data_IF_714410593725
#
_entry.id   IF_714410593725
#
_cell.length_a   1.000
_cell.length_b   1.000
_cell.length_c   1.000
_cell.angle_alpha   90.00
_cell.angle_beta   90.00
_cell.angle_gamma   90.00
#
_symmetry.space_group_name_H-M   'P 1'
#
loop_
_entity.id
_entity.type
_entity.pdbx_description
1 polymer ?
#
# COMPACT_ATOMS: atom_id res chain seq x y z
N UNK A 1 19.92 22.21 -8.26
CA UNK A 1 20.38 22.79 -9.03
C UNK A 1 19.19 23.79 -8.97
N UNK A 2 18.19 22.85 -10.50
CA UNK A 2 17.25 24.02 -10.87
C UNK A 2 15.76 24.67 -10.37
N UNK A 3 15.43 23.65 -9.35
CA UNK A 3 14.20 24.01 -8.39
C UNK A 3 14.02 25.08 -7.64
N UNK A 4 15.79 25.02 -7.19
CA UNK A 4 15.97 26.57 -6.35
C UNK A 4 15.87 27.89 -7.00
N UNK A 5 15.77 27.86 -8.36
CA UNK A 5 15.72 29.26 -9.16
C UNK A 5 13.96 29.31 -9.00
N UNK A 6 13.45 28.54 -8.78
CA UNK A 6 11.80 28.57 -9.14
C UNK A 6 11.18 28.77 -7.72
N UNK A 7 11.86 28.70 -6.26
CA UNK A 7 11.49 28.92 -5.32
C UNK A 7 11.12 29.99 -4.83
N UNK A 8 11.22 31.39 -5.37
CA UNK A 8 11.03 32.67 -5.49
C UNK A 8 9.34 32.82 -5.76
N UNK A 9 9.01 31.97 -6.58
CA UNK A 9 7.79 32.36 -7.39
C UNK A 9 6.66 31.46 -6.49
N UNK A 10 6.92 30.37 -5.67
CA UNK A 10 6.03 30.26 -4.51
C UNK A 10 5.19 31.28 -4.07
N UNK A 11 3.87 30.48 -3.70
CA UNK A 11 2.77 31.97 -2.93
C UNK A 11 2.83 31.92 -1.66
N UNK A 12 2.55 32.72 -0.74
CA UNK A 12 2.24 32.81 1.23
C UNK A 12 1.57 32.07 1.57
N UNK A 13 1.09 31.27 1.36
CA UNK A 13 0.20 30.14 1.88
C UNK A 13 1.24 29.42 2.98
N UNK A 14 0.50 28.87 4.24
CA UNK A 14 1.29 28.28 4.86
C UNK A 14 2.01 26.67 4.49
N UNK A 15 1.17 26.62 3.27
CA UNK A 15 1.67 25.04 2.87
C UNK A 15 2.45 25.24 1.73
N UNK A 16 2.79 26.53 0.96
CA UNK A 16 4.05 26.71 0.00
C UNK A 16 4.97 27.18 1.15
N UNK A 17 5.13 27.47 1.84
CA UNK A 17 5.84 28.13 2.49
C UNK A 17 6.31 26.68 3.56
N UNK A 18 5.77 25.56 3.58
CA UNK A 18 6.19 24.42 4.02
C UNK A 18 7.07 24.14 3.54
N UNK A 19 6.39 23.69 2.37
CA UNK A 19 7.17 23.06 0.97
C UNK A 19 8.24 23.97 0.59
N UNK A 20 8.66 25.15 0.75
CA UNK A 20 9.94 26.11 0.35
C UNK A 20 10.74 25.70 1.31
N UNK A 21 10.30 25.36 2.77
CA UNK A 21 11.19 25.08 4.05
C UNK A 21 11.48 23.89 3.69
N UNK A 22 11.04 22.95 3.10
CA UNK A 22 11.22 21.11 2.91
C UNK A 22 12.26 20.98 2.07
N UNK A 23 11.58 22.03 1.03
CA UNK A 23 13.27 22.22 -0.50
C UNK A 23 14.92 23.09 0.34
N UNK A 24 14.62 23.34 0.94
CA UNK A 24 15.74 24.08 1.94
C UNK A 24 16.47 23.07 2.99
N UNK A 25 15.48 22.67 3.29
CA UNK A 25 16.27 20.91 4.28
C UNK A 25 17.26 19.76 3.52
N UNK A 26 16.61 19.76 1.85
CA UNK A 26 17.16 18.93 1.12
C UNK A 26 15.95 17.80 1.54
N UNK A 27 14.68 17.78 0.77
CA UNK A 27 13.92 17.02 1.33
C UNK A 27 13.62 16.20 0.16
N UNK A 28 13.29 17.12 -0.92
CA UNK A 28 13.30 16.38 -2.32
C UNK A 28 14.33 15.49 -2.59
N UNK A 29 15.87 15.98 -2.14
CA UNK A 29 17.11 14.74 -2.59
C UNK A 29 17.01 14.00 -2.15
N UNK A 30 16.23 13.43 -0.51
CA UNK A 30 15.77 12.53 0.20
C UNK A 30 14.66 11.37 -0.70
N UNK A 31 13.83 11.82 -1.35
CA UNK A 31 12.79 11.56 -2.11
C UNK A 31 13.54 10.71 -3.46
N UNK A 32 14.45 11.94 -3.77
CA UNK A 32 15.49 11.48 -5.41
C UNK A 32 15.77 9.80 -4.82
N UNK A 33 16.68 10.37 -4.13
CA UNK A 33 17.40 9.06 -3.93
C UNK A 33 16.94 8.30 -3.36
N UNK A 34 15.72 8.13 -2.37
CA UNK A 34 15.37 6.77 -2.19
C UNK A 34 14.22 5.95 -3.65
N UNK A 35 13.59 7.37 -4.39
CA UNK A 35 12.83 6.37 -5.62
C UNK A 35 14.11 5.49 -6.30
N UNK A 36 14.81 6.74 -6.60
CA UNK A 36 16.64 5.32 -7.33
C UNK A 36 17.03 4.63 -7.07
N UNK A 37 16.89 4.45 -6.16
CA UNK A 37 17.47 3.29 -5.34
C UNK A 37 16.36 2.05 -5.23
N UNK A 38 14.84 2.63 -4.96
CA UNK A 38 13.59 1.73 -5.46
C UNK A 38 13.37 1.47 -6.69
N UNK A 39 13.88 2.24 -7.94
CA UNK A 39 13.24 1.41 -9.48
C UNK A 39 14.49 0.69 -9.48
N UNK A 40 16.14 0.31 -9.08
CA UNK A 40 16.72 -0.68 -9.30
C UNK A 40 16.47 -2.00 -8.36
N UNK A 41 16.25 -1.40 -6.91
CA UNK A 41 15.80 -2.68 -6.25
C UNK A 41 14.70 -3.54 -7.00
N UNK A 42 13.62 -3.13 -7.50
CA UNK A 42 12.49 -3.72 -7.60
C UNK A 42 12.32 -4.25 -8.91
N UNK A 43 13.54 -3.35 -9.77
CA UNK A 43 13.47 -4.25 -11.31
C UNK A 43 14.36 -5.34 -11.36
N UNK A 44 15.56 -5.26 -10.53
CA UNK A 44 16.20 -6.59 -10.33
C UNK A 44 15.72 -7.60 -10.23
N UNK A 45 14.65 -7.38 -8.36
CA UNK A 45 13.76 -8.29 -8.12
C UNK A 45 12.56 -9.07 -8.50
N UNK A 46 12.16 -7.86 -9.53
CA UNK A 46 11.24 -8.34 -10.61
C UNK A 46 11.65 -9.30 -11.89
N UNK A 47 13.04 -9.21 -12.44
CA UNK A 47 13.85 -10.36 -13.26
C UNK A 47 13.82 -11.41 -12.56
N UNK A 48 14.70 -11.92 -11.25
CA UNK A 48 14.69 -12.77 -10.77
C UNK A 48 13.96 -13.33 -9.89
N UNK A 49 13.16 -13.29 -10.21
CA UNK A 49 11.34 -13.28 -8.86
C UNK A 49 10.34 -12.84 -9.95
N UNK A 50 10.23 -13.19 -11.12
CA UNK A 50 9.21 -12.44 -11.73
C UNK A 50 7.59 -12.89 -10.81
N UNK A 51 6.63 -12.07 -10.94
CA UNK A 51 5.49 -12.11 -10.13
C UNK A 51 4.49 -11.77 -10.82
N UNK A 52 3.22 -13.20 -10.63
CA UNK A 52 1.82 -13.04 -11.22
C UNK A 52 1.01 -11.31 -11.76
N UNK A 53 0.91 -11.40 -13.15
CA UNK A 53 0.61 -9.64 -13.92
C UNK A 53 -1.03 -10.20 -13.10
N UNK A 54 -1.51 -9.23 -12.17
CA UNK A 54 -2.68 -9.17 -11.43
C UNK A 54 -3.33 -8.07 -11.52
N UNK A 55 -4.62 -7.37 -11.27
CA UNK A 55 -5.50 -6.34 -11.67
C UNK A 55 -4.96 -5.90 -10.04
N UNK A 56 -4.92 -4.58 -9.92
CA UNK A 56 -4.31 -4.32 -8.54
C UNK A 56 -5.01 -2.79 -8.44
N UNK A 57 -5.44 -2.14 -7.27
CA UNK A 57 -5.91 -1.45 -7.25
C UNK A 57 -5.68 -0.28 -7.16
N UNK A 58 -4.09 0.13 -6.77
CA UNK A 58 -3.55 0.87 -6.38
C UNK A 58 -3.54 2.20 -5.60
N UNK A 59 -5.04 2.27 -4.88
CA UNK A 59 -5.31 3.35 -4.45
C UNK A 59 -5.84 2.93 -3.30
N UNK A 60 -5.70 1.68 -2.38
CA UNK A 60 -6.57 1.29 -1.11
C UNK A 60 -6.13 2.24 0.25
N UNK A 61 -7.00 3.02 -0.04
CA UNK A 61 -6.89 4.04 1.44
C UNK A 61 -8.08 4.07 2.29
N UNK A 62 -7.98 4.61 3.48
CA UNK A 62 -9.28 4.97 3.99
C UNK A 62 -10.78 5.10 3.83
N UNK A 63 -10.39 6.56 2.88
CA UNK A 63 -11.41 7.04 2.12
C UNK A 63 -12.21 6.15 1.26
N UNK A 64 -11.29 5.30 0.79
CA UNK A 64 -11.95 4.37 -0.26
C UNK A 64 -12.50 3.22 0.10
N UNK A 65 -12.41 2.68 1.63
CA UNK A 65 -12.71 1.44 2.38
C UNK A 65 -14.30 2.19 3.34
N UNK A 66 -15.51 1.55 3.12
CA UNK A 66 -15.80 1.48 3.80
C UNK A 66 -16.64 0.69 4.78
N UNK A 67 -16.75 0.78 5.81
CA UNK A 67 -16.58 -0.36 7.51
C UNK A 67 -17.53 0.02 8.23
N UNK A 68 -18.32 -0.57 8.62
CA UNK A 68 -18.64 -0.79 9.95
C UNK A 68 -18.67 -1.76 11.18
N UNK A 69 -18.53 -0.69 12.07
CA UNK A 69 -18.12 -1.15 13.29
C UNK A 69 -19.40 -1.93 14.33
N UNK A 70 -19.16 -3.03 14.19
CA UNK A 70 -20.27 -3.97 15.82
C UNK A 70 -19.52 -3.88 17.05
N UNK A 71 -20.07 -2.94 17.94
CA UNK A 71 -19.82 -3.17 19.64
C UNK A 71 -20.38 -4.17 20.08
N UNK A 72 -20.55 -5.18 19.53
CA UNK A 72 -21.02 -6.50 20.57
C UNK A 72 -19.61 -7.26 20.02
N UNK A 73 -19.18 -7.31 19.30
CA UNK A 73 -18.15 -7.98 18.96
C UNK A 73 -16.26 -7.40 18.85
N UNK A 74 -16.69 -5.96 19.07
CA UNK A 74 -15.22 -5.13 19.17
C UNK A 74 -14.63 -5.28 17.90
N UNK A 75 -15.44 -5.08 17.16
CA UNK A 75 -15.31 -5.57 15.51
C UNK A 75 -15.22 -4.30 14.22
N UNK A 76 -14.17 -4.43 13.59
CA UNK A 76 -14.69 -3.72 12.39
C UNK A 76 -14.80 -4.49 11.22
N UNK A 77 -15.98 -4.21 10.48
CA UNK A 77 -16.23 -4.98 9.27
C UNK A 77 -16.18 -4.09 7.82
N UNK A 78 -15.35 -4.97 7.05
CA UNK A 78 -14.69 -3.81 5.62
C UNK A 78 -16.44 -4.42 4.77
N UNK A 79 -17.11 -3.33 4.22
CA UNK A 79 -18.81 -3.56 3.79
C UNK A 79 -18.41 -3.47 2.22
N UNK A 80 -17.36 -2.75 1.93
CA UNK A 80 -17.27 -2.13 0.73
C UNK A 80 -16.16 -1.46 0.19
N UNK A 81 -15.24 -1.25 -0.96
CA UNK A 81 -14.65 -0.40 -2.11
C UNK A 81 -14.86 0.48 -2.67
N UNK A 82 -14.02 1.74 -2.82
CA UNK A 82 -14.69 2.49 -3.80
C UNK A 82 -13.61 2.90 -4.58
N UNK A 83 -13.67 3.83 -5.55
CA UNK A 83 -12.78 4.40 -6.39
C UNK A 83 -11.84 3.68 -6.73
N UNK A 84 -12.20 2.92 -8.20
CA UNK A 84 -11.24 2.04 -9.35
C UNK A 84 -10.53 2.89 -10.11
N UNK A 85 -10.60 4.07 -9.76
CA UNK A 85 -10.20 4.72 -11.61
C UNK A 85 -8.65 4.78 -11.71
N UNK A 86 -7.82 4.23 -10.24
CA UNK A 86 -6.39 3.90 -10.80
C UNK A 86 -6.34 2.21 -10.85
N UNK A 87 -7.27 1.30 -10.77
CA UNK A 87 -7.00 0.40 -11.17
C UNK A 87 -6.12 -0.25 -12.38
N UNK A 88 -5.48 -0.97 -12.44
CA UNK A 88 -4.55 -1.33 -13.61
C UNK A 88 -3.91 -2.73 -13.49
N UNK A 89 -3.39 -3.31 -14.88
CA UNK A 89 -2.88 -4.36 -14.90
C UNK A 89 -1.63 -3.79 -14.94
N UNK A 90 0.35 -4.55 -14.68
CA UNK A 90 0.90 -4.31 -15.89
C UNK A 90 1.05 -4.75 -17.25
N UNK A 91 1.73 -3.74 -17.94
CA UNK A 91 1.98 -4.10 -19.17
C UNK A 91 3.54 -4.82 -19.45
N UNK A 92 3.79 -5.28 -20.43
CA UNK A 92 5.15 -5.87 -20.72
C UNK A 92 5.64 -4.84 -21.35
N UNK A 93 4.83 -3.24 -21.79
CA UNK A 93 5.07 -2.27 -22.36
C UNK A 93 5.68 -0.91 -21.39
N UNK A 94 4.98 -1.03 -20.06
CA UNK A 94 5.69 -0.38 -19.04
C UNK A 94 6.16 -0.90 -18.02
N UNK A 95 6.39 -2.24 -18.59
CA UNK A 95 7.58 -3.04 -17.08
C UNK A 95 6.57 -3.47 -15.79
N UNK A 96 5.82 -2.95 -15.92
CA UNK A 96 5.17 -3.45 -14.47
C UNK A 96 4.49 -5.04 -15.12
N UNK A 97 5.00 -5.78 -14.08
CA UNK A 97 4.23 -6.85 -13.71
C UNK A 97 3.56 -6.12 -11.90
N UNK A 98 2.34 -5.85 -12.46
CA UNK A 98 1.56 -5.53 -10.95
C UNK A 98 1.25 -6.50 -9.88
N UNK A 99 1.98 -6.32 -9.00
CA UNK A 99 1.79 -8.10 -8.41
C UNK A 99 1.28 -7.42 -6.81
N UNK A 100 0.98 -8.64 -6.24
CA UNK A 100 -0.12 -8.28 -5.24
C UNK A 100 0.54 -7.85 -3.78
N UNK A 101 1.71 -7.59 -3.67
CA UNK A 101 2.65 -7.06 -2.46
C UNK A 101 3.00 -5.34 -3.05
N UNK A 102 2.60 -5.22 -4.41
CA UNK A 102 2.37 -3.42 -4.82
C UNK A 102 1.35 -2.80 -4.19
N UNK A 103 0.06 -3.45 -4.60
CA UNK A 103 -1.21 -3.13 -3.94
C UNK A 103 -0.74 -3.07 -2.13
N UNK A 104 -0.60 -3.91 -1.77
CA UNK A 104 -0.39 -3.97 -0.31
C UNK A 104 0.76 -2.83 0.25
N UNK A 105 1.89 -2.66 -0.52
CA UNK A 105 2.82 -1.80 0.66
C UNK A 105 1.99 -0.46 -0.20
N UNK A 106 1.66 -0.45 -1.32
CA UNK A 106 0.75 1.11 -1.30
C UNK A 106 -0.12 1.44 -0.33
N UNK A 107 -1.30 0.14 -0.21
CA UNK A 107 -2.02 0.34 1.26
C UNK A 107 -1.44 0.91 2.68
N UNK A 108 -0.52 -0.46 2.78
CA UNK A 108 0.49 -0.22 4.29
C UNK A 108 1.14 1.57 4.00
N UNK A 109 1.49 1.99 2.89
CA UNK A 109 1.92 3.75 2.93
C UNK A 109 0.73 4.89 3.72
N UNK A 110 -0.25 4.14 3.42
CA UNK A 110 -1.92 4.74 3.92
C UNK A 110 -2.13 4.56 5.22
N UNK A 111 -2.09 3.50 5.55
CA UNK A 111 -2.40 3.16 6.58
C UNK A 111 -1.82 2.63 7.97
N UNK A 112 -0.58 2.80 8.01
CA UNK A 112 0.62 2.27 8.47
C UNK A 112 1.40 3.50 9.11
N UNK A 113 0.72 4.58 8.91
CA UNK A 113 1.70 6.22 9.05
C UNK A 113 0.73 7.09 9.23
N UNK A 114 0.78 7.72 10.64
CA UNK A 114 0.39 8.93 10.75
C UNK A 114 0.55 10.16 9.62
N UNK A 115 -0.82 10.88 9.39
CA UNK A 115 -0.65 11.49 8.11
C UNK A 115 -0.37 13.17 8.36
N UNK A 116 0.10 13.04 9.81
CA UNK A 116 0.35 14.59 10.53
C UNK A 116 1.90 14.96 10.76
N UNK A 117 2.29 13.74 11.24
CA UNK A 117 3.61 14.14 12.41
C UNK A 117 4.43 12.40 11.17
N UNK A 118 3.98 11.90 10.52
CA UNK A 118 4.82 11.26 9.66
C UNK A 118 5.30 9.94 10.20
N UNK A 119 4.97 9.48 11.80
CA UNK A 119 5.40 8.07 12.56
C UNK A 119 4.85 6.93 12.10
N UNK A 120 5.50 5.73 11.76
CA UNK A 120 5.03 4.81 11.53
C UNK A 120 4.44 3.73 12.56
N UNK A 121 3.37 3.44 12.37
CA UNK A 121 2.48 2.30 13.55
C UNK A 121 2.66 0.99 12.93
N UNK A 122 3.97 0.34 13.93
CA UNK A 122 4.34 -0.67 12.98
C UNK A 122 3.44 -1.93 13.75
N UNK A 123 1.91 -1.23 14.34
CA UNK A 123 0.68 -2.73 14.69
C UNK A 123 -0.11 -2.31 13.78
N UNK A 124 -0.30 -1.12 13.48
CA UNK A 124 -1.24 -1.39 12.06
C UNK A 124 -0.18 -1.96 10.80
N UNK A 125 0.74 -1.49 10.39
CA UNK A 125 1.11 -2.55 9.68
C UNK A 125 1.35 -3.90 9.87
N UNK A 126 1.13 -4.66 10.56
CA UNK A 126 1.41 -5.97 11.12
C UNK A 126 -0.40 -6.72 10.92
N UNK A 127 -1.01 -5.84 11.58
CA UNK A 127 -2.66 -6.15 11.39
C UNK A 127 -3.03 -6.04 9.94
N UNK A 128 -2.40 -5.42 9.52
CA UNK A 128 -2.63 -5.01 7.86
C UNK A 128 -2.23 -6.43 6.61
N UNK A 129 -1.08 -6.59 7.11
CA UNK A 129 0.24 -7.68 6.84
C UNK A 129 -0.70 -9.05 6.98
N UNK A 130 -0.94 -9.35 8.18
CA UNK A 130 -1.68 -10.45 8.78
C UNK A 130 -3.21 -10.47 8.25
N UNK A 131 -3.97 -9.67 7.77
CA UNK A 131 -4.92 -9.52 6.85
C UNK A 131 -4.75 -9.85 5.73
N UNK A 132 -4.18 -9.64 5.28
CA UNK A 132 -3.61 -10.18 3.72
C UNK A 132 -2.98 -11.71 3.50
N UNK A 133 -2.32 -11.45 4.49
CA UNK A 133 -1.81 -13.00 4.75
C UNK A 133 -2.76 -14.30 4.98
N UNK A 134 -3.90 -14.25 5.58
CA UNK A 134 -4.93 -14.76 5.83
C UNK A 134 -5.80 -15.03 4.75
N UNK A 135 -5.50 -14.43 3.22
CA UNK A 135 -6.13 -14.80 2.23
C UNK A 135 -5.19 -14.86 1.03
N UNK A 136 -3.89 -15.25 1.45
CA UNK A 136 -2.99 -16.20 0.60
C UNK A 136 -3.35 -17.43 0.58
N UNK A 137 -3.14 -18.42 -0.65
CA UNK A 137 -2.76 -19.70 -0.51
C UNK A 137 -1.57 -20.52 -0.18
N UNK A 138 -0.58 -19.24 -0.49
CA UNK A 138 0.89 -19.76 -0.18
C UNK A 138 1.76 -18.61 0.81
N UNK A 139 2.76 -19.21 1.21
CA UNK A 139 3.30 -17.86 1.58
C UNK A 139 4.19 -16.75 0.80
N UNK A 140 4.45 -15.38 1.26
CA UNK A 140 5.28 -14.79 0.31
C UNK A 140 6.30 -15.43 0.74
N UNK A 141 6.97 -15.25 -0.74
CA UNK A 141 8.61 -15.91 -0.35
C UNK A 141 9.23 -14.63 -0.26
N UNK A 142 11.00 -14.71 0.60
CA UNK A 142 11.66 -13.92 0.33
C UNK A 142 11.87 -12.65 -0.51
N UNK A 143 11.75 -12.96 -1.72
CA UNK A 143 11.73 -11.79 -3.11
C UNK A 143 10.49 -10.54 -2.99
N UNK A 144 9.56 -11.82 -2.72
CA UNK A 144 7.75 -11.11 -2.51
C UNK A 144 7.93 -9.87 -1.01
N UNK A 145 8.78 -10.40 -0.10
CA UNK A 145 8.51 -9.66 1.50
C UNK A 145 9.64 -8.64 1.13
N UNK A 146 11.03 -9.01 0.56
CA UNK A 146 11.91 -7.63 0.01
C UNK A 146 11.33 -6.23 -0.67
N UNK A 147 10.30 -6.83 -1.93
CA UNK A 147 9.45 -6.06 -3.08
C UNK A 147 8.64 -5.21 -1.88
N UNK A 148 7.92 -5.70 -1.17
CA UNK A 148 6.34 -5.31 -0.05
C UNK A 148 7.08 -4.49 0.63
N UNK A 149 8.61 -4.49 1.21
CA UNK A 149 9.10 -3.39 1.89
C UNK A 149 9.39 -1.98 0.86
N UNK A 150 10.06 -2.37 -0.12
CA UNK A 150 10.36 -1.14 -1.09
C UNK A 150 8.96 -0.87 -1.58
N UNK A 151 8.18 -1.35 -1.70
CA UNK A 151 6.93 -0.86 -2.57
C UNK A 151 6.10 0.15 -1.39
N UNK A 152 6.01 -0.14 0.23
CA UNK A 152 5.84 1.17 0.99
C UNK A 152 6.40 1.76 0.51
N UNK A 153 8.12 2.01 0.81
CA UNK A 153 8.48 3.07 0.27
C UNK A 153 8.08 4.10 -0.83
N UNK A 154 8.07 3.11 -1.81
CA UNK A 154 7.73 3.73 -3.11
C UNK A 154 5.97 4.34 -3.08
N UNK A 155 5.44 3.72 -2.31
CA UNK A 155 3.73 4.20 -2.05
C UNK A 155 4.30 5.69 -1.11
N UNK A 156 4.85 5.40 -0.12
CA UNK A 156 5.05 7.23 0.13
C UNK A 156 5.76 8.32 -0.72
N UNK A 157 7.13 7.79 -1.53
CA UNK A 157 7.42 8.24 -2.46
C UNK A 157 6.58 8.76 -3.59
N UNK A 158 5.34 8.51 -3.95
CA UNK A 158 4.49 8.59 -4.82
C UNK A 158 3.96 9.69 -4.12
N UNK A 159 3.36 9.26 -3.07
CA UNK A 159 2.29 10.30 -2.31
C UNK A 159 3.00 12.01 -2.15
N UNK A 160 4.28 12.03 -2.26
CA UNK A 160 5.47 13.18 -1.79
C UNK A 160 4.61 14.26 -3.09
N UNK A 161 5.31 13.22 -4.36
CA UNK A 161 5.08 13.45 -6.00
C UNK A 161 3.97 14.01 -6.00
N UNK A 162 2.93 13.72 -5.64
CA UNK A 162 1.32 13.82 -5.77
C UNK A 162 1.18 15.10 -5.50
N UNK A 163 1.45 15.18 -3.81
CA UNK A 163 1.45 16.24 -2.91
C UNK A 163 1.88 17.71 -3.52
N UNK A 164 3.48 17.08 -3.95
CA UNK A 164 4.20 18.42 -4.34
C UNK A 164 3.73 18.90 -6.36
N UNK A 165 3.01 18.03 -6.93
CA UNK A 165 2.46 18.57 -7.74
C UNK A 165 1.57 19.73 -7.52
N UNK A 166 0.90 19.82 -6.36
CA UNK A 166 -0.35 21.13 -6.03
C UNK A 166 0.16 22.38 -6.21
N UNK A 167 1.67 22.07 -5.89
CA UNK A 167 2.46 23.60 -5.97
C UNK A 167 3.62 23.86 -7.39
N UNK A 168 3.15 22.64 -8.27
CA UNK A 168 4.12 23.03 -9.64
C UNK A 168 3.72 24.54 -10.00
N UNK A 169 2.38 25.09 -10.13
CA UNK A 169 1.89 26.01 -11.12
C UNK A 169 2.63 27.21 -10.16
N UNK A 170 2.66 27.57 -9.01
CA UNK A 170 3.32 28.44 -8.08
C UNK A 170 4.92 28.44 -8.56
N UNK A 171 5.66 27.27 -8.31
CA UNK A 171 6.98 27.22 -8.79
C UNK A 171 6.97 27.96 -10.27
N UNK A 172 6.01 27.28 -11.36
CA UNK A 172 6.20 28.08 -12.16
C UNK A 172 5.88 29.47 -12.62
N UNK A 173 5.54 30.50 -11.67
CA UNK A 173 4.97 31.73 -11.61
C UNK A 173 3.50 32.29 -11.79
N UNK A 174 2.98 30.66 -12.10
CA UNK A 174 1.35 31.18 -12.50
C UNK A 174 0.92 31.01 -11.33
N UNK A 175 -0.36 31.89 -10.94
CA UNK A 175 -1.13 31.33 -9.96
C UNK A 175 -2.32 30.05 -10.00
N UNK A 176 -2.15 29.67 -8.65
CA UNK A 176 -3.07 28.51 -8.63
C UNK A 176 -4.42 28.41 -8.80
N UNK A 177 -5.12 28.02 -9.05
CA UNK A 177 -6.81 27.86 -9.61
C UNK A 177 -6.89 26.66 -7.93
N UNK A 178 -5.69 26.02 -7.60
CA UNK A 178 -6.24 25.05 -6.29
C UNK A 178 -6.49 25.63 -5.21
N UNK A 179 -7.98 25.27 -4.70
CA UNK A 179 -9.13 26.89 -3.43
C UNK A 179 -8.81 25.74 -2.21
N UNK A 180 -8.46 24.22 -2.46
CA UNK A 180 -8.08 23.21 -1.73
C UNK A 180 -7.05 23.63 -0.57
N UNK A 181 -7.20 23.09 0.45
CA UNK A 181 -5.98 22.85 1.45
C UNK A 181 -5.29 21.89 0.67
N UNK A 182 -3.77 22.26 0.82
CA UNK A 182 -2.68 21.35 0.29
C UNK A 182 -1.79 20.65 1.27
N UNK A 183 -1.97 19.51 1.57
CA UNK A 183 -1.16 18.83 2.14
C UNK A 183 0.41 19.03 2.50
N UNK A 184 1.11 19.07 3.73
CA UNK A 184 2.80 19.43 3.48
C UNK A 184 2.86 17.71 2.64
N UNK A 185 3.48 18.56 1.78
CA UNK A 185 4.34 17.18 0.98
C UNK A 185 5.62 16.65 2.19
N UNK A 186 6.16 17.38 2.93
CA UNK A 186 7.18 17.43 4.18
C UNK A 186 7.06 16.41 4.76
N UNK A 187 5.57 15.49 4.65
CA UNK A 187 5.24 14.56 6.05
C UNK A 187 5.94 13.13 5.39
N UNK A 188 6.10 12.90 3.98
CA UNK A 188 6.67 11.99 3.53
C UNK A 188 7.41 11.64 3.61
N UNK A 189 8.78 12.92 3.68
CA UNK A 189 9.82 12.72 4.30
C UNK A 189 9.94 11.77 5.45
N UNK A 190 9.23 12.32 6.51
CA UNK A 190 8.71 11.90 7.60
C UNK A 190 8.91 10.66 7.67
N UNK A 191 7.68 10.02 7.07
CA UNK A 191 7.18 8.89 6.81
C UNK A 191 9.14 7.95 6.78
N UNK A 192 9.25 7.96 5.53
CA UNK A 192 10.21 7.33 4.66
C UNK A 192 11.72 7.84 6.48
N UNK A 193 11.81 8.59 6.89
CA UNK A 193 12.17 8.44 7.90
C UNK A 193 12.15 7.56 9.26
N UNK A 194 11.14 8.10 9.26
CA UNK A 194 10.50 6.81 10.28
C UNK A 194 10.80 5.35 10.08
N UNK A 195 10.16 5.40 8.96
CA UNK A 195 9.91 3.38 8.63
C UNK A 195 11.79 3.01 8.66
N UNK A 196 12.45 3.97 7.73
CA UNK A 196 14.05 3.47 7.63
C UNK A 196 14.58 3.64 9.35
N UNK A 197 14.25 3.98 10.14
CA UNK A 197 14.64 4.00 11.61
C UNK A 197 13.96 3.21 12.17
N UNK A 198 12.56 2.94 11.96
CA UNK A 198 12.30 1.14 12.61
C UNK A 198 12.76 0.16 12.47
N UNK A 199 13.38 0.08 10.77
CA UNK A 199 14.39 -0.92 10.02
C UNK A 199 15.38 -1.35 10.83
N UNK A 200 15.75 -0.54 11.58
CA UNK A 200 17.25 -0.44 11.96
C UNK A 200 17.36 -1.39 12.53
N UNK A 201 16.34 -1.53 13.75
CA UNK A 201 16.49 -2.51 14.72
C UNK A 201 15.15 -3.57 14.76
N UNK A 202 14.37 -3.36 13.72
CA UNK A 202 13.33 -4.40 13.66
C UNK A 202 13.19 -5.08 11.92
N UNK A 203 13.79 -6.21 11.37
CA UNK A 203 13.96 -6.38 10.28
C UNK A 203 12.39 -6.82 9.63
N UNK A 204 12.27 -6.52 8.28
CA UNK A 204 10.37 -6.57 7.91
C UNK A 204 10.60 -7.79 7.85
N UNK A 205 11.49 -8.33 6.95
CA UNK A 205 11.08 -10.03 6.69
C UNK A 205 11.18 -10.82 7.69
N UNK A 206 11.58 -10.47 9.07
CA UNK A 206 11.44 -11.31 10.68
C UNK A 206 9.96 -11.44 11.09
N UNK A 207 9.38 -9.55 10.53
CA UNK A 207 7.95 -9.42 11.11
C UNK A 207 7.06 -10.39 10.39
N UNK A 208 7.46 -10.26 8.93
CA UNK A 208 6.43 -10.89 8.02
C UNK A 208 6.79 -12.44 7.99
N UNK A 209 7.39 -12.78 8.35
CA UNK A 209 8.05 -14.82 8.83
C UNK A 209 6.89 -14.90 9.65
N UNK A 210 7.55 -13.87 11.23
CA UNK A 210 6.30 -14.44 12.52
C UNK A 210 5.19 -14.39 12.02
N UNK A 211 4.43 -13.92 11.50
CA UNK A 211 3.03 -13.64 11.03
C UNK A 211 2.75 -15.06 9.85
N UNK A 212 3.54 -15.14 9.23
CA UNK A 212 2.85 -16.53 8.58
C UNK A 212 3.46 -17.88 8.70
N UNK A 213 4.39 -17.91 10.09
CA UNK A 213 4.74 -19.13 10.48
C UNK A 213 3.84 -19.37 11.44
N UNK A 214 2.92 -19.33 11.87
CA UNK A 214 1.58 -19.98 12.98
C UNK A 214 0.99 -20.37 12.75
N UNK A 215 0.09 -21.49 13.62
CA UNK A 215 -0.91 -22.48 13.41
C UNK A 215 -1.26 -22.54 12.66
N UNK A 216 -2.26 -20.76 13.14
CA UNK A 216 -3.05 -19.97 12.85
C UNK A 216 -3.44 -19.51 11.64
N UNK A 217 -2.64 -19.35 10.60
CA UNK A 217 -1.83 -18.96 9.64
C UNK A 217 -2.14 -20.20 8.44
N UNK A 218 -1.80 -21.61 9.24
CA UNK A 218 -2.11 -22.50 8.19
C UNK A 218 -2.72 -23.16 8.04
N UNK A 219 -3.83 -22.62 8.67
CA UNK A 219 -5.70 -23.07 8.90
C UNK A 219 -5.75 -22.22 7.42
N UNK A 220 -5.64 -20.63 7.96
CA UNK A 220 -6.08 -20.07 6.36
C UNK A 220 -5.58 -20.49 5.36
N UNK A 221 -4.52 -20.96 5.25
CA UNK A 221 -3.38 -21.31 3.76
C UNK A 221 -4.48 -22.67 3.00
N UNK A 222 -4.93 -23.54 4.02
CA UNK A 222 -5.70 -24.74 3.92
C UNK A 222 -6.47 -24.58 2.99
N UNK A 223 -7.85 -23.51 3.64
CA UNK A 223 -8.78 -23.14 2.81
C UNK A 223 -8.55 -22.42 2.08
N UNK A 224 -7.72 -21.27 1.78
CA UNK A 224 -7.57 -20.70 0.38
C UNK A 224 -6.74 -21.40 -0.59
N UNK A 225 -5.66 -22.66 -0.16
CA UNK A 225 -5.74 -23.28 -1.40
C UNK A 225 -6.89 -24.24 -1.94
N UNK A 226 -7.96 -24.81 -1.12
CA UNK A 226 -9.40 -25.18 -1.36
C UNK A 226 -9.58 -24.07 -2.27
N UNK A 227 -10.02 -23.20 -2.13
CA UNK A 227 -10.59 -22.00 -2.49
C UNK A 227 -10.42 -21.33 -4.13
N UNK A 228 -8.53 -21.45 -3.92
CA UNK A 228 -7.81 -21.71 -5.27
C UNK A 228 -8.47 -22.80 -6.16
N UNK A 229 -8.19 -24.08 -5.84
CA UNK A 229 -9.05 -25.00 -6.53
C UNK A 229 -10.00 -25.10 -7.57
N UNK A 230 -11.47 -24.40 -6.49
CA UNK A 230 -12.67 -24.25 -6.58
C UNK A 230 -12.74 -23.56 -7.62
N UNK A 231 -12.00 -21.94 -7.56
CA UNK A 231 -12.20 -21.26 -8.41
C UNK A 231 -11.53 -21.74 -10.08
N UNK A 232 -10.63 -22.84 -10.13
CA UNK A 232 -10.13 -23.08 -10.81
C UNK A 232 -11.32 -24.54 -11.99
N UNK A 233 -12.02 -24.81 -11.11
CA UNK A 233 -12.67 -25.76 -11.99
C UNK A 233 -14.16 -25.68 -12.37
N UNK A 234 -14.74 -26.39 -12.57
CA UNK A 234 -15.90 -26.17 -13.56
C UNK A 234 -17.16 -26.39 -12.80
N UNK A 235 -17.14 -26.36 -11.19
CA UNK A 235 -18.05 -26.15 -10.46
C UNK A 235 -18.41 -24.47 -10.35
N UNK A 236 -16.98 -23.71 -10.07
CA UNK A 236 -16.89 -22.45 -10.01
C UNK A 236 -18.14 -21.74 -11.08
N UNK A 237 -17.62 -22.22 -12.70
CA UNK A 237 -18.40 -21.63 -13.61
C UNK A 237 -20.14 -22.12 -13.46
N UNK A 238 -20.22 -23.15 -13.30
CA UNK A 238 -21.51 -23.61 -12.88
C UNK A 238 -22.36 -22.57 -11.66
N UNK A 239 -21.80 -22.45 -10.60
CA UNK A 239 -22.02 -21.63 -9.45
C UNK A 239 -21.77 -20.03 -10.44
N UNK A 240 -21.31 -19.30 -10.74
CA UNK A 240 -21.27 -18.48 -11.29
C UNK A 240 -22.47 -18.13 -12.58
N UNK A 241 -22.93 -19.27 -13.09
CA UNK A 241 -24.00 -19.05 -14.07
C UNK A 241 -25.84 -19.08 -13.60
N UNK A 242 -25.39 -19.94 -11.97
CA UNK A 242 -26.67 -20.04 -11.80
C UNK A 242 -26.71 -18.71 -10.54
N UNK A 243 -25.96 -17.96 -10.23
CA UNK A 243 -25.93 -16.88 -9.56
C UNK A 243 -25.22 -17.16 -8.04
N UNK A 244 -24.82 -17.86 -7.79
CA UNK A 244 -25.17 -18.74 -6.53
C UNK A 244 -23.54 -18.52 -5.52
N UNK A 245 -22.41 -17.56 -6.44
CA UNK A 245 -20.87 -17.41 -5.98
C UNK A 245 -21.31 -16.76 -4.41
N UNK A 246 -22.21 -15.55 -4.59
CA UNK A 246 -22.48 -14.99 -3.33
C UNK A 246 -22.00 -16.02 -2.34
N UNK A 247 -23.05 -16.33 -2.19
CA UNK A 247 -23.17 -17.76 -0.92
C UNK A 247 -21.64 -18.35 -0.48
N UNK A 248 -20.92 -18.93 -1.48
CA UNK A 248 -19.64 -19.63 -1.40
C UNK A 248 -18.69 -18.56 -0.69
N UNK A 249 -18.96 -17.37 -1.63
CA UNK A 249 -18.25 -15.87 -0.67
C UNK A 249 -18.43 -15.88 0.21
N UNK A 250 -19.37 -16.23 1.03
CA UNK A 250 -19.71 -15.82 2.31
C UNK A 250 -19.37 -17.03 3.01
N UNK A 251 -19.57 -18.18 2.66
CA UNK A 251 -19.41 -19.00 3.59
C UNK A 251 -17.42 -19.40 4.01
N UNK A 252 -16.85 -18.82 2.49
CA UNK A 252 -15.25 -18.49 2.87
C UNK A 252 -15.29 -17.95 4.14
N UNK A 253 -15.76 -16.77 3.79
CA UNK A 253 -14.94 -15.31 4.59
C UNK A 253 -15.75 -15.98 6.31
N UNK A 254 -16.62 -16.46 6.37
CA UNK A 254 -17.43 -17.22 7.59
C UNK A 254 -15.93 -18.36 8.26
N UNK A 255 -15.65 -18.99 7.27
CA UNK A 255 -14.80 -20.30 7.56
C UNK A 255 -13.22 -19.34 8.60
N UNK A 256 -12.47 -18.65 7.43
CA UNK A 256 -11.91 -17.74 7.71
C UNK A 256 -12.05 -16.78 9.53
N UNK A 257 -12.93 -16.32 9.77
CA UNK A 257 -13.60 -15.59 11.12
C UNK A 257 -13.43 -16.93 12.18
N UNK A 258 -13.91 -18.15 11.69
CA UNK A 258 -14.10 -19.41 12.68
C UNK A 258 -12.79 -19.18 13.41
N UNK A 259 -11.62 -18.91 12.25
CA UNK A 259 -10.30 -19.46 12.70
C UNK A 259 -10.06 -18.58 13.56
N UNK A 260 -9.95 -17.28 13.28
CA UNK A 260 -9.66 -16.09 14.12
C UNK A 260 -10.95 -15.98 15.37
N UNK A 261 -11.73 -16.73 15.62
CA UNK A 261 -12.71 -16.93 16.95
C UNK A 261 -12.38 -17.70 18.11
N UNK A 262 -10.94 -18.65 17.60
CA UNK A 262 -10.91 -20.18 18.47
C UNK A 262 -9.73 -19.55 19.41
N UNK A 263 -9.15 -18.53 19.52
CA UNK A 263 -8.71 -18.04 20.72
C UNK A 263 -8.58 -16.13 21.25
#
# INVERSE_FOLDING_TARGET
YHIQHLLPNLGNSPEAQSFHKGLQRGDLEVILDCFNHLENNIHESVIDNPAPNVPVLNEVKPANVGAVYDASVNRWEITQSFDFDNMGFGTLENGDQTLLEKDLGRTLSFFAFDPESGEFYADNAKATIKGYLERLPEKMNEAEIYRLQDYIQLGIVTSYFWRSSYLAEELQGKPTEILLARPDPGVHVMQIRSFNTWLKTNPFADMVEALQNTLQMERHRDIEREAAQFRNSSDYYTKRAEGTLPAYDTELDTAHDKINCIE
#
